data_IF_109966753608
#
_entry.id   IF_109966753608
#
_cell.length_a   1.000
_cell.length_b   1.000
_cell.length_c   1.000
_cell.angle_alpha   90.00
_cell.angle_beta   90.00
_cell.angle_gamma   90.00
#
_symmetry.space_group_name_H-M   'P 1'
#
loop_
_entity.id
_entity.type
_entity.pdbx_description
1 polymer ?
#
# COMPACT_ATOMS: atom_id res chain seq x y z
N UNK A 1 18.57 -33.76 -6.05
CA UNK A 1 19.67 -32.60 -5.48
C UNK A 1 19.19 -31.34 -6.18
N UNK A 2 18.39 -30.58 -6.32
CA UNK A 2 17.45 -29.48 -6.98
C UNK A 2 17.31 -28.44 -5.52
N UNK A 3 18.28 -27.74 -5.91
CA UNK A 3 17.43 -26.33 -5.52
C UNK A 3 15.87 -25.77 -4.34
N UNK A 4 16.87 -24.98 -3.41
CA UNK A 4 15.98 -24.14 -2.50
C UNK A 4 15.53 -23.32 -3.48
N UNK A 5 13.88 -22.93 -3.45
CA UNK A 5 13.43 -22.28 -3.99
C UNK A 5 13.45 -20.59 -2.37
N UNK A 6 13.46 -19.89 -2.97
CA UNK A 6 13.63 -18.31 -2.09
C UNK A 6 11.93 -18.51 -2.06
N UNK A 7 11.73 -17.42 -1.62
CA UNK A 7 10.35 -16.42 -1.55
C UNK A 7 9.21 -16.52 -1.08
N UNK A 8 8.45 -16.30 0.12
CA UNK A 8 7.61 -15.07 0.07
C UNK A 8 6.05 -15.44 -0.34
N UNK A 9 5.42 -15.46 0.92
CA UNK A 9 4.51 -14.85 0.60
C UNK A 9 2.82 -16.24 0.86
N UNK A 10 2.01 -16.18 1.64
CA UNK A 10 0.90 -17.57 1.62
C UNK A 10 0.50 -17.54 0.41
N UNK A 11 0.41 -18.56 -0.16
CA UNK A 11 -0.49 -18.89 -1.12
C UNK A 11 -2.47 -18.40 -0.98
N UNK A 12 -2.45 -17.63 -1.60
CA UNK A 12 -3.97 -17.09 -1.46
C UNK A 12 -4.88 -18.04 -2.02
N UNK A 13 -5.10 -19.52 -1.38
CA UNK A 13 -6.27 -20.13 -2.21
C UNK A 13 -7.93 -19.42 -1.83
N UNK A 14 -8.44 -18.40 -2.84
CA UNK A 14 -9.55 -17.87 -2.95
C UNK A 14 -9.38 -16.87 -3.73
N UNK A 15 -10.32 -16.04 -3.55
CA UNK A 15 -10.60 -14.48 -4.31
C UNK A 15 -9.91 -13.88 -3.76
N UNK A 16 -8.71 -12.97 -4.20
CA UNK A 16 -8.01 -12.01 -3.79
C UNK A 16 -7.79 -10.77 -4.21
N UNK A 17 -7.79 -9.48 -3.69
CA UNK A 17 -7.53 -7.99 -3.98
C UNK A 17 -6.12 -7.28 -3.32
N UNK A 18 -5.32 -6.48 -3.83
CA UNK A 18 -4.21 -5.70 -3.16
C UNK A 18 -4.13 -4.29 -4.33
N UNK A 19 -4.21 -3.53 -3.49
CA UNK A 19 -3.85 -2.05 -3.45
C UNK A 19 -1.72 -2.15 -3.23
N UNK A 20 -0.82 -1.96 -3.96
CA UNK A 20 0.37 -1.88 -3.68
C UNK A 20 1.01 -0.55 -4.24
N UNK A 21 1.67 0.04 -3.87
CA UNK A 21 2.91 0.79 -4.08
C UNK A 21 3.95 0.50 -5.21
N UNK A 22 4.18 1.20 -6.49
CA UNK A 22 4.96 1.46 -7.36
C UNK A 22 6.03 1.79 -7.13
N UNK A 23 7.10 2.44 -8.03
CA UNK A 23 7.73 3.50 -6.76
C UNK A 23 7.58 4.70 -6.80
N UNK A 24 8.42 4.67 -5.46
CA UNK A 24 7.74 5.88 -4.41
C UNK A 24 8.99 7.07 -4.42
N UNK A 25 8.88 7.84 -5.17
CA UNK A 25 9.77 8.98 -4.64
C UNK A 25 9.60 10.09 -3.47
N UNK A 26 10.46 10.62 -3.64
CA UNK A 26 10.19 11.81 -2.20
C UNK A 26 11.50 12.67 -2.32
N UNK A 27 10.82 14.43 -2.46
CA UNK A 27 11.37 14.96 -3.32
C UNK A 27 11.45 16.56 -2.31
N UNK A 28 12.36 17.33 -1.85
CA UNK A 28 12.49 18.29 -1.35
C UNK A 28 11.51 19.57 -1.97
N UNK A 29 10.50 19.76 -1.56
CA UNK A 29 9.44 20.97 -1.76
C UNK A 29 9.55 22.35 -1.60
N UNK A 30 8.99 23.69 -1.92
CA UNK A 30 9.05 24.62 -1.11
C UNK A 30 8.64 24.81 0.05
N UNK A 31 7.58 24.00 0.77
CA UNK A 31 7.00 24.27 2.14
C UNK A 31 7.00 22.73 2.71
N UNK A 32 8.13 22.03 2.43
CA UNK A 32 7.81 20.30 3.03
C UNK A 32 8.73 19.61 2.18
N UNK A 33 7.91 18.30 1.95
CA UNK A 33 8.10 17.18 1.19
C UNK A 33 6.90 16.83 0.08
N UNK A 34 7.35 16.58 -1.03
CA UNK A 34 6.41 16.00 -2.07
C UNK A 34 6.49 14.79 -2.28
N UNK A 35 5.67 13.45 -2.18
CA UNK A 35 5.68 12.21 -2.48
C UNK A 35 4.90 11.61 -3.47
N UNK A 36 5.93 11.11 -4.49
CA UNK A 36 5.14 11.02 -5.68
C UNK A 36 5.10 9.44 -5.68
N UNK A 37 3.86 8.43 -6.08
CA UNK A 37 4.19 7.27 -6.50
C UNK A 37 2.86 6.78 -7.40
N UNK A 38 3.48 5.43 -7.63
CA UNK A 38 2.59 4.68 -8.68
C UNK A 38 1.41 3.76 -7.87
N UNK A 39 -0.12 4.01 -7.59
CA UNK A 39 -1.04 3.37 -7.55
C UNK A 39 -0.85 2.35 -8.20
N UNK A 40 -0.88 0.80 -7.84
CA UNK A 40 -1.54 -0.14 -8.70
C UNK A 40 -2.20 -1.24 -7.77
N UNK A 41 -3.00 -1.75 -8.61
CA UNK A 41 -4.59 -2.56 -8.32
C UNK A 41 -3.96 -3.68 -9.52
N UNK A 42 -4.05 -5.10 -8.03
CA UNK A 42 -4.60 -6.20 -8.34
C UNK A 42 -5.80 -7.26 -8.19
N UNK A 43 -5.86 -8.38 -8.77
CA UNK A 43 -7.25 -9.06 -8.56
C UNK A 43 -7.09 -10.16 -8.70
N UNK A 44 -7.92 -10.81 -8.15
CA UNK A 44 -8.01 -12.51 -9.04
C UNK A 44 -9.71 -12.96 -8.09
N UNK A 45 -10.42 -12.96 -9.18
CA UNK A 45 -11.72 -13.66 -8.96
C UNK A 45 -13.14 -12.81 -9.88
N UNK A 46 -13.83 -12.91 -9.38
CA UNK A 46 -15.31 -12.14 -10.10
C UNK A 46 -15.05 -10.93 -9.79
N UNK A 47 -15.35 -10.08 -11.13
CA UNK A 47 -15.27 -8.67 -11.20
C UNK A 47 -15.83 -7.64 -10.56
N UNK A 48 -16.84 -8.26 -9.55
CA UNK A 48 -17.30 -7.14 -8.10
C UNK A 48 -16.26 -6.65 -7.29
N UNK A 49 -14.71 -8.20 -7.37
CA UNK A 49 -13.77 -7.98 -6.48
C UNK A 49 -12.66 -6.91 -7.07
N UNK A 50 -13.19 -5.92 -8.49
CA UNK A 50 -12.04 -4.49 -9.07
C UNK A 50 -12.26 -3.67 -8.29
N UNK A 51 -13.38 -3.27 -7.82
CA UNK A 51 -13.46 -2.16 -7.19
C UNK A 51 -12.64 -2.03 -5.89
N UNK A 52 -12.54 -0.73 -5.46
CA UNK A 52 -12.06 -0.44 -3.83
C UNK A 52 -12.13 0.92 -3.40
N UNK A 53 -13.32 1.57 -2.82
CA UNK A 53 -13.81 2.45 -2.51
C UNK A 53 -13.66 3.35 -1.32
N UNK A 54 -13.30 4.69 -1.22
CA UNK A 54 -13.15 6.06 -0.40
C UNK A 54 -11.49 5.36 0.00
N UNK A 55 -10.34 5.21 -1.05
CA UNK A 55 -9.44 5.11 -1.14
C UNK A 55 -8.59 6.05 -0.55
N UNK A 56 -7.68 6.11 0.38
CA UNK A 56 -6.91 7.03 1.30
C UNK A 56 -5.65 6.54 0.97
N UNK A 57 -4.57 7.41 0.65
CA UNK A 57 -3.33 7.22 1.43
C UNK A 57 -2.44 8.28 2.58
N UNK A 58 -2.26 7.36 3.46
CA UNK A 58 -1.29 8.17 4.93
C UNK A 58 -0.23 8.12 4.35
N UNK A 59 0.63 9.02 4.74
CA UNK A 59 2.17 9.12 5.67
C UNK A 59 2.43 9.17 6.90
N UNK A 60 3.56 8.78 7.69
CA UNK A 60 3.77 8.58 8.72
C UNK A 60 4.82 9.19 9.19
N UNK A 61 5.15 10.03 9.92
CA UNK A 61 6.88 9.94 10.00
C UNK A 61 7.35 9.09 11.55
N UNK A 62 9.36 9.17 11.45
CA UNK A 62 9.21 7.96 12.49
C UNK A 62 9.10 7.88 13.72
N UNK A 63 8.29 8.84 14.52
CA UNK A 63 7.19 8.46 15.66
C UNK A 63 5.86 8.85 15.25
N UNK A 64 5.34 7.51 13.82
CA UNK A 64 3.81 7.09 13.78
C UNK A 64 3.25 8.63 13.88
N UNK A 65 3.44 9.69 13.53
CA UNK A 65 2.64 10.49 13.71
C UNK A 65 2.06 10.95 12.11
N UNK A 66 0.83 11.12 11.39
CA UNK A 66 0.50 11.61 10.00
C UNK A 66 0.73 12.70 9.67
N UNK A 67 1.87 13.00 8.97
CA UNK A 67 2.40 14.14 8.15
C UNK A 67 1.98 14.80 6.83
N UNK A 68 1.01 13.28 6.12
CA UNK A 68 0.19 13.81 5.18
C UNK A 68 -0.86 12.32 5.03
N UNK A 69 -1.73 12.99 4.00
CA UNK A 69 -3.07 12.19 3.77
C UNK A 69 -3.27 13.12 2.20
N UNK A 70 -3.77 12.03 1.91
CA UNK A 70 -4.75 12.09 0.13
C UNK A 70 -5.84 11.13 0.28
N UNK A 71 -6.73 11.76 -0.22
CA UNK A 71 -8.15 10.85 -0.90
C UNK A 71 -7.87 10.64 -2.40
N UNK A 72 -7.81 9.60 -2.48
CA UNK A 72 -7.65 9.00 -3.79
C UNK A 72 -8.84 8.88 -4.71
N UNK A 73 -10.12 8.23 -3.48
CA UNK A 73 -11.63 8.54 -3.98
C UNK A 73 -12.07 6.38 -4.75
N UNK A 74 -12.55 6.36 -5.27
CA UNK A 74 -12.71 4.64 -6.05
C UNK A 74 -12.37 4.35 -7.11
N UNK A 75 -11.90 3.36 -7.00
CA UNK A 75 -10.65 2.70 -7.63
C UNK A 75 -11.43 1.43 -8.36
N UNK A 76 -12.21 2.10 -9.47
CA UNK A 76 -13.20 0.47 -10.14
C UNK A 76 -12.57 -0.20 -11.28
N UNK A 77 -11.33 0.23 -12.14
CA UNK A 77 -10.99 -0.88 -12.75
C UNK A 77 -9.63 -0.64 -12.53
N UNK A 78 -8.89 -1.89 -13.25
CA UNK A 78 -7.57 -2.27 -13.53
C UNK A 78 -6.82 -1.09 -14.81
N UNK A 79 -5.46 -0.10 -14.20
CA UNK A 79 -5.74 1.15 -14.95
C UNK A 79 -5.10 0.14 -16.01
N UNK A 80 -5.53 0.65 -17.40
CA UNK A 80 -5.18 0.09 -18.75
C UNK A 80 -3.53 0.04 -18.92
N UNK A 81 -2.99 -0.77 -19.32
CA UNK A 81 -1.50 -1.11 -19.89
C UNK A 81 -0.83 -1.60 -18.52
N UNK A 82 -1.54 -2.04 -17.20
CA UNK A 82 -0.35 -2.32 -16.16
C UNK A 82 0.49 -1.00 -15.13
N UNK A 83 0.19 0.26 -16.20
CA UNK A 83 0.93 1.46 -15.56
C UNK A 83 0.48 2.37 -13.90
N UNK A 84 -0.76 1.66 -13.86
CA UNK A 84 -1.22 2.40 -12.44
C UNK A 84 -1.56 3.55 -12.60
N UNK A 85 -1.97 4.23 -11.46
CA UNK A 85 -2.31 5.74 -11.28
C UNK A 85 -1.10 6.20 -10.30
N UNK A 86 -0.58 7.50 -11.30
CA UNK A 86 0.45 8.07 -10.67
C UNK A 86 -0.51 9.60 -9.45
N UNK A 87 -0.23 9.47 -8.43
CA UNK A 87 -0.17 9.93 -7.37
C UNK A 87 0.50 10.84 -6.49
N UNK A 88 0.32 12.19 -6.47
CA UNK A 88 1.00 12.86 -5.46
C UNK A 88 0.42 13.48 -4.52
N UNK A 89 1.55 13.67 -3.56
CA UNK A 89 1.11 14.23 -1.70
C UNK A 89 1.81 15.05 -1.28
N UNK A 90 0.96 16.05 -0.94
CA UNK A 90 2.31 17.07 -0.03
C UNK A 90 2.28 16.42 1.44
N UNK A 91 3.57 16.23 1.99
CA UNK A 91 3.99 16.21 3.67
C UNK A 91 4.57 17.36 4.32
N UNK A 92 4.07 17.91 5.54
CA UNK A 92 4.99 18.85 6.41
C UNK A 92 5.74 18.11 6.77
N UNK A 93 6.33 17.14 7.03
CA UNK A 93 7.78 16.86 6.98
C UNK A 93 7.94 15.82 6.43
N UNK A 94 9.34 14.76 6.25
CA UNK A 94 9.70 13.66 5.66
C UNK A 94 9.10 12.20 6.63
N UNK A 95 8.07 11.61 5.43
CA UNK A 95 6.91 10.54 5.84
C UNK A 95 8.89 9.53 5.89
N UNK A 96 8.48 8.66 7.03
CA UNK A 96 9.24 7.02 7.12
C UNK A 96 7.77 5.83 6.88
N UNK A 97 6.94 6.13 6.61
CA UNK A 97 5.54 4.94 6.37
C UNK A 97 4.46 5.46 5.56
N UNK A 98 4.17 5.18 4.44
CA UNK A 98 3.38 5.04 3.63
C UNK A 98 2.31 3.90 3.81
N UNK A 99 1.21 4.24 3.65
CA UNK A 99 -0.06 2.90 3.51
C UNK A 99 -1.61 3.15 3.08
N UNK A 100 -2.24 2.89 2.52
CA UNK A 100 -3.68 2.75 1.92
C UNK A 100 -4.52 2.31 3.06
N UNK A 101 -5.81 3.07 3.11
CA UNK A 101 -7.00 2.82 3.96
C UNK A 101 -8.08 2.73 2.87
N UNK A 102 -9.34 2.03 2.94
CA UNK A 102 -10.14 1.57 1.68
C UNK A 102 -11.32 1.73 3.03
N UNK A 103 -12.83 2.53 2.92
CA UNK A 103 -13.96 2.54 3.74
C UNK A 103 -14.48 1.22 3.08
N UNK A 104 -13.95 0.15 2.47
CA UNK A 104 -14.69 -0.91 1.82
C UNK A 104 -15.03 -1.99 3.19
N UNK A 105 -16.46 -1.38 3.57
CA UNK A 105 -17.35 -2.41 4.65
C UNK A 105 -17.82 -2.81 3.60
N UNK A 106 -18.39 -4.61 3.85
CA UNK A 106 -16.95 -5.49 3.87
C UNK A 106 -16.14 -5.69 4.08
N UNK A 107 -14.94 -5.46 4.46
CA UNK A 107 -13.83 -6.20 4.06
C UNK A 107 -14.32 -7.93 3.89
N UNK A 108 -15.23 -8.16 3.34
CA UNK A 108 -15.76 -9.82 3.04
C UNK A 108 -15.18 -10.70 3.47
N UNK A 109 -15.42 -11.77 4.36
CA UNK A 109 -14.59 -12.76 4.93
C UNK A 109 -14.50 -13.66 4.39
N UNK A 110 -14.80 -13.71 2.87
CA UNK A 110 -14.25 -14.46 1.51
C UNK A 110 -13.62 -14.03 0.74
N UNK A 111 -12.69 -12.80 0.82
CA UNK A 111 -11.96 -12.05 -0.08
C UNK A 111 -10.95 -11.25 0.86
N UNK A 112 -9.61 -12.34 0.46
CA UNK A 112 -8.42 -11.82 1.30
C UNK A 112 -8.41 -9.82 0.22
N UNK A 113 -8.26 -8.63 1.08
CA UNK A 113 -7.87 -8.04 0.57
C UNK A 113 -6.94 -7.62 1.75
N UNK A 114 -5.77 -6.72 0.22
CA UNK A 114 -4.89 -6.44 1.31
C UNK A 114 -3.79 -5.63 0.80
N UNK A 115 -3.82 -4.25 1.80
CA UNK A 115 -3.93 -2.90 1.85
C UNK A 115 -1.96 -2.47 1.77
N UNK A 116 -1.08 -2.70 0.90
CA UNK A 116 0.26 -2.69 1.12
C UNK A 116 0.72 -1.27 2.04
N UNK A 117 1.70 -1.79 2.65
CA UNK A 117 2.64 -0.51 3.48
C UNK A 117 4.24 -0.26 3.02
N UNK A 118 4.29 0.80 2.88
CA UNK A 118 5.92 0.96 2.61
C UNK A 118 6.76 1.27 3.64
N UNK A 119 7.64 1.59 3.77
CA UNK A 119 8.73 1.66 4.93
C UNK A 119 9.74 2.12 4.10
N UNK A 120 10.32 3.62 4.75
CA UNK A 120 11.66 3.89 4.42
C UNK A 120 12.77 3.40 5.22
N UNK A 121 13.56 2.95 4.37
CA UNK A 121 14.90 2.57 5.21
C UNK A 121 16.01 3.60 4.28
N UNK A 122 17.09 3.57 5.29
CA UNK A 122 17.82 4.60 4.81
C UNK A 122 19.30 3.89 4.05
N UNK A 123 19.59 2.46 4.05
CA UNK A 123 20.11 1.79 3.19
C UNK A 123 19.75 1.59 2.11
N UNK A 124 18.38 1.03 2.05
CA UNK A 124 17.72 0.08 0.69
C UNK A 124 16.68 1.32 0.26
N UNK A 125 16.53 2.39 0.68
CA UNK A 125 15.58 3.44 0.29
C UNK A 125 13.77 2.72 0.32
N UNK A 126 13.09 3.42 -0.28
CA UNK A 126 11.65 2.68 -0.09
C UNK A 126 11.20 0.73 -0.39
N UNK A 127 10.92 0.31 0.91
CA UNK A 127 10.57 -0.87 0.57
C UNK A 127 8.99 -1.19 1.05
N UNK A 128 8.69 -2.11 0.21
CA UNK A 128 7.01 -2.31 0.20
C UNK A 128 6.80 -3.64 0.88
N UNK A 129 6.42 -3.59 1.99
CA UNK A 129 6.54 -4.73 2.77
C UNK A 129 4.50 -4.81 2.64
N UNK A 130 4.85 -6.17 3.75
CA UNK A 130 3.40 -7.44 3.29
C UNK A 130 2.25 -6.28 4.07
N UNK A 131 0.99 -6.09 3.06
CA UNK A 131 0.33 -5.52 3.27
C UNK A 131 -0.70 -5.69 4.47
N UNK A 132 -1.07 -4.75 5.13
CA UNK A 132 -2.04 -5.18 6.10
C UNK A 132 -3.86 -5.69 5.53
N UNK A 133 -4.34 -6.43 6.36
CA UNK A 133 -5.48 -6.06 6.02
C UNK A 133 -6.84 -5.29 6.14
N UNK A 134 -8.01 -5.31 5.02
CA UNK A 134 -8.77 -3.98 5.73
C UNK A 134 -9.35 -4.03 6.79
N UNK A 135 -9.69 -2.92 7.48
CA UNK A 135 -9.86 -2.93 8.89
C UNK A 135 -8.97 -2.77 10.43
N UNK A 136 -7.37 -3.12 9.93
CA UNK A 136 -6.42 -3.36 10.58
C UNK A 136 -6.07 -1.33 11.20
N UNK A 137 -5.79 -1.12 12.45
CA UNK A 137 -5.81 0.27 12.53
C UNK A 137 -4.87 0.72 12.49
N UNK A 138 -4.86 2.37 11.91
CA UNK A 138 -3.79 3.50 11.12
C UNK A 138 -2.90 4.48 12.64
N UNK A 139 -1.77 4.20 12.47
CA UNK A 139 -0.96 3.30 11.57
C UNK A 139 -0.70 1.90 11.97
N UNK A 140 -0.13 1.13 11.06
CA UNK A 140 -0.24 -0.45 11.49
C UNK A 140 0.73 -0.83 12.19
N UNK A 141 0.56 -1.43 12.80
CA UNK A 141 1.70 -2.11 13.96
C UNK A 141 2.99 -2.67 13.17
N UNK A 142 4.08 -2.17 13.67
CA UNK A 142 5.41 -2.85 12.91
C UNK A 142 5.57 -4.19 12.85
N UNK A 143 5.31 -5.07 12.04
CA UNK A 143 5.42 -6.41 11.55
C UNK A 143 6.90 -6.38 10.96
N UNK A 144 7.33 -6.80 12.87
CA UNK A 144 8.98 -6.85 12.59
C UNK A 144 9.09 -8.10 11.50
N UNK A 145 10.35 -6.94 10.51
CA UNK A 145 10.73 -8.22 9.08
C UNK A 145 11.45 -9.13 9.46
N UNK A 146 11.38 -9.43 10.59
CA UNK A 146 11.86 -11.24 11.21
C UNK A 146 11.37 -11.65 12.65
N UNK A 147 10.34 -12.26 11.82
CA UNK A 147 9.59 -13.66 12.84
C UNK A 147 10.15 -15.01 12.23
N UNK A 148 11.39 -15.35 12.71
CA UNK A 148 11.76 -16.55 12.92
C UNK A 148 12.19 -17.33 11.95
#
# INVERSE_FOLDING_TARGET
MATAGCDGFPEHRGPWRRLTFGTIQVEEGENGWVVSFTLRKQHQGSEDLKAFHDVHVHGYDRNRTEVCSKRIGTIEDEYPGGSGLPVEMECSAFPTMLTYSAAESPCDENITTTLSVAVYDEEDGWLVVEGRDCGEGLPPEPRDPGGE
#
